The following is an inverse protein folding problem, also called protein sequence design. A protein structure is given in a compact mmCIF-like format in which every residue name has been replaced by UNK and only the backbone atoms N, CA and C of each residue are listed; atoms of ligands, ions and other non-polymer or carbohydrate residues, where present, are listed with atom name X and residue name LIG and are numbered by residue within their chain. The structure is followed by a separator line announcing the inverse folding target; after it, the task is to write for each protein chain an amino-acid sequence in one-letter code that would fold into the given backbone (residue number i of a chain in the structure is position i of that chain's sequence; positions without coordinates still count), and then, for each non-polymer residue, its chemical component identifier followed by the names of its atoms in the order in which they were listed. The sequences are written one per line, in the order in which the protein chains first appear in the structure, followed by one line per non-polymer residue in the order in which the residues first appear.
data_IF_443995621344
#
_entry.id   IF_443995621344
#
_cell.length_a   1.000
_cell.length_b   1.000
_cell.length_c   1.000
_cell.angle_alpha   90.00
_cell.angle_beta   90.00
_cell.angle_gamma   90.00
#
_symmetry.space_group_name_H-M   'P 1'
#
loop_
_entity.id
_entity.type
_entity.pdbx_description
1 polymer ?
#
# COMPACT_ATOMS: atom_id res chain seq x y z
N UNK A 1 -5.58 25.22 -7.65
CA UNK A 1 -6.08 24.22 -7.21
C UNK A 1 -5.52 24.90 -5.36
N UNK A 2 -6.94 24.93 -4.57
CA UNK A 2 -6.66 25.62 -3.25
C UNK A 2 -6.61 23.79 -2.38
N UNK A 3 -5.96 24.32 -1.60
CA UNK A 3 -5.17 23.04 -0.67
C UNK A 3 -6.78 23.27 0.96
N UNK A 4 -7.56 21.82 1.03
CA UNK A 4 -7.46 22.04 2.10
C UNK A 4 -7.50 20.73 3.01
N UNK A 5 -7.21 21.36 4.28
CA UNK A 5 -7.15 20.40 5.73
C UNK A 5 -7.73 19.73 5.53
N UNK A 6 -9.37 19.75 5.43
CA UNK A 6 -10.46 18.71 5.77
C UNK A 6 -10.01 17.71 4.33
N UNK A 7 -9.62 17.51 3.62
CA UNK A 7 -9.29 16.24 2.67
C UNK A 7 -8.05 15.85 2.78
N UNK A 8 -7.48 16.51 3.65
CA UNK A 8 -5.75 15.78 4.63
C UNK A 8 -5.87 15.03 5.35
N UNK A 9 -6.73 15.40 6.24
CA UNK A 9 -7.21 14.53 7.35
C UNK A 9 -8.36 13.62 7.36
N UNK A 10 -9.04 13.82 6.25
CA UNK A 10 -9.92 12.24 5.50
C UNK A 10 -8.99 11.32 5.04
N UNK A 11 -7.79 11.80 4.21
CA UNK A 11 -7.47 10.88 3.94
C UNK A 11 -6.21 10.09 4.65
N UNK A 12 -5.87 10.96 5.74
CA UNK A 12 -4.94 10.07 6.86
C UNK A 12 -5.50 9.81 7.94
N UNK A 13 -6.91 9.98 8.34
CA UNK A 13 -7.78 9.10 9.11
C UNK A 13 -8.35 7.56 8.43
N UNK A 14 -8.41 7.99 6.96
CA UNK A 14 -9.03 6.49 6.53
C UNK A 14 -7.97 6.00 6.12
N UNK A 15 -6.75 6.26 6.01
CA UNK A 15 -5.53 5.61 5.67
C UNK A 15 -4.73 4.61 6.71
N UNK A 16 -5.17 5.52 7.75
CA UNK A 16 -4.60 4.92 9.04
C UNK A 16 -5.71 4.05 10.10
N UNK A 17 -7.14 4.11 9.32
CA UNK A 17 -7.87 3.46 9.69
C UNK A 17 -7.56 1.85 9.28
N UNK A 18 -7.47 1.68 7.53
CA UNK A 18 -7.14 0.82 7.28
C UNK A 18 -6.33 0.21 7.41
N UNK A 19 -4.69 0.58 7.73
CA UNK A 19 -3.89 0.64 8.45
C UNK A 19 -4.06 -0.23 9.71
N UNK A 20 -4.96 0.06 10.58
CA UNK A 20 -5.26 -0.47 12.00
C UNK A 20 -6.13 -1.87 11.75
N UNK A 21 -6.99 -1.64 10.66
CA UNK A 21 -7.87 -2.85 10.41
C UNK A 21 -6.87 -3.91 9.75
N UNK A 22 -5.72 -3.76 8.97
CA UNK A 22 -4.68 -4.87 8.60
C UNK A 22 -4.30 -5.20 10.07
N UNK A 23 -3.67 -4.54 10.77
CA UNK A 23 -2.82 -4.92 12.20
C UNK A 23 -4.09 -5.50 12.85
N UNK A 24 -5.20 -5.52 13.25
CA UNK A 24 -6.59 -6.22 13.64
C UNK A 24 -6.40 -7.58 12.84
N UNK A 25 -6.37 -7.31 12.09
CA UNK A 25 -6.67 -8.67 11.06
C UNK A 25 -5.12 -9.73 11.18
N UNK A 26 -4.17 -9.06 11.37
CA UNK A 26 -2.58 -10.03 11.66
C UNK A 26 -3.19 -10.49 12.93
N UNK A 27 -3.43 -9.54 14.15
CA UNK A 27 -3.54 -10.01 15.49
C UNK A 27 -4.18 -11.07 15.60
N UNK A 28 -5.45 -11.05 15.07
CA UNK A 28 -6.56 -12.43 15.67
C UNK A 28 -6.29 -13.62 14.03
N UNK A 29 -5.46 -13.36 13.88
CA UNK A 29 -4.85 -14.81 12.25
C UNK A 29 -3.85 -15.74 13.04
N UNK A 30 -4.81 -16.73 13.64
CA UNK A 30 -3.65 -17.82 14.22
C UNK A 30 -3.10 -18.73 13.36
N UNK A 31 -3.64 -18.23 11.91
CA UNK A 31 -2.92 -18.90 11.00
C UNK A 31 -1.50 -19.27 10.22
N UNK A 32 -0.89 -17.45 11.07
CA UNK A 32 0.00 -17.44 10.65
C UNK A 32 1.42 -17.95 11.53
N UNK A 33 2.47 -17.99 10.87
CA UNK A 33 3.92 -18.52 11.98
C UNK A 33 4.31 -17.23 12.73
N UNK A 34 5.04 -17.50 14.09
CA UNK A 34 5.44 -17.00 14.61
C UNK A 34 6.56 -15.91 14.21
N UNK A 35 6.22 -14.81 14.61
CA UNK A 35 7.10 -13.11 14.08
C UNK A 35 8.60 -13.92 14.06
N UNK A 36 9.41 -13.59 13.25
CA UNK A 36 11.01 -14.00 13.44
C UNK A 36 11.20 -15.51 13.02
N UNK A 37 10.68 -16.51 12.98
CA UNK A 37 10.93 -18.04 12.65
C UNK A 37 11.24 -17.91 11.20
N UNK A 38 12.56 -18.77 11.64
CA UNK A 38 12.97 -19.36 10.50
C UNK A 38 11.94 -20.15 9.41
N UNK A 39 11.42 -19.66 7.88
CA UNK A 39 10.44 -20.47 7.05
C UNK A 39 11.24 -21.96 6.67
N UNK A 40 10.39 -22.90 6.74
CA UNK A 40 11.03 -23.97 6.41
C UNK A 40 11.52 -23.63 4.69
N UNK A 41 13.06 -24.79 4.51
CA UNK A 41 13.72 -24.68 3.18
C UNK A 41 14.07 -23.33 2.74
N UNK A 42 13.56 -22.16 3.58
CA UNK A 42 14.31 -20.51 3.27
C UNK A 42 14.73 -20.07 4.45
N UNK A 43 16.15 -19.77 4.33
CA UNK A 43 17.09 -19.29 5.35
C UNK A 43 16.15 -17.65 5.79
N UNK A 44 14.83 -16.85 5.66
CA UNK A 44 14.42 -16.37 5.89
C UNK A 44 13.66 -16.16 7.62
N UNK A 45 13.49 -14.95 7.75
CA UNK A 45 12.54 -14.46 8.97
C UNK A 45 11.28 -14.48 8.42
N UNK A 46 10.25 -14.99 8.95
CA UNK A 46 8.92 -14.97 8.76
C UNK A 46 8.58 -13.29 9.16
N UNK A 47 8.04 -12.30 8.44
CA UNK A 47 7.65 -10.97 9.08
C UNK A 47 6.38 -10.18 8.95
N UNK A 48 6.20 -9.48 10.28
CA UNK A 48 5.26 -9.26 10.54
C UNK A 48 4.48 -7.87 9.81
N UNK A 49 3.98 -7.10 9.36
CA UNK A 49 3.56 -5.65 8.80
C UNK A 49 4.88 -5.00 9.70
N UNK A 50 4.64 -5.20 11.76
CA UNK A 50 5.86 -3.69 11.80
C UNK A 50 7.23 -3.99 11.44
N UNK A 51 7.68 -5.07 10.48
CA UNK A 51 8.74 -5.26 10.51
C UNK A 51 9.45 -4.77 9.04
N UNK A 52 8.42 -4.39 8.27
CA UNK A 52 8.55 -3.53 7.01
C UNK A 52 8.41 -2.19 7.23
N UNK A 53 9.74 -1.67 6.82
CA UNK A 53 9.13 -0.17 6.62
C UNK A 53 8.32 0.73 5.66
N UNK A 54 7.93 -0.21 4.48
CA UNK A 54 6.77 0.33 3.93
C UNK A 54 6.00 0.02 4.60
N UNK A 55 5.66 -0.55 5.48
CA UNK A 55 4.45 -0.51 6.41
C UNK A 55 4.64 -0.12 7.75
N UNK A 56 5.21 0.15 8.82
CA UNK A 56 5.26 0.87 9.81
C UNK A 56 5.62 2.47 9.51
N UNK A 57 6.29 3.16 8.14
CA UNK A 57 6.27 4.42 7.60
C UNK A 57 6.25 4.87 6.59
N UNK A 58 6.34 3.77 5.58
CA UNK A 58 5.82 4.22 4.02
C UNK A 58 4.39 4.15 4.07
N UNK A 59 3.35 3.84 4.18
CA UNK A 59 1.53 3.66 4.24
C UNK A 59 1.35 4.41 5.68
N UNK A 60 1.52 5.06 6.36
CA UNK A 60 1.57 5.57 7.39
C UNK A 60 1.83 7.00 6.91
N UNK A 61 2.67 7.25 6.46
CA UNK A 61 3.12 8.69 5.91
C UNK A 61 3.29 9.16 4.67
N UNK A 62 3.69 8.03 3.95
CA UNK A 62 4.08 8.27 2.07
C UNK A 62 2.65 8.07 1.82
N UNK A 63 1.76 6.84 1.89
CA UNK A 63 0.64 6.70 1.09
C UNK A 63 -0.21 7.70 1.49
N UNK A 64 -0.77 7.94 2.94
CA UNK A 64 -1.41 9.35 3.50
C UNK A 64 -1.57 10.64 2.72
N UNK A 65 -0.21 10.49 2.40
CA UNK A 65 0.40 12.31 1.44
C UNK A 65 -0.31 11.92 0.48
N UNK A 66 -0.32 10.44 -0.55
CA UNK A 66 -0.58 10.20 -2.18
C UNK A 66 -2.30 10.07 -1.96
N UNK A 67 -2.71 9.73 -1.00
CA UNK A 67 -4.28 9.53 -0.66
C UNK A 67 -5.11 11.34 -0.37
N UNK A 68 -4.01 12.30 -0.10
CA UNK A 68 -4.31 13.36 0.45
C UNK A 68 -4.40 13.76 -0.66
N UNK A 69 -3.48 13.97 -1.46
CA UNK A 69 -3.33 14.84 -2.94
C UNK A 69 -4.44 13.94 -4.35
N UNK A 70 -4.40 12.90 -3.42
CA UNK A 70 -5.82 12.11 -5.01
C UNK A 70 -7.14 12.86 -4.28
N UNK A 71 -7.64 12.95 -3.38
CA UNK A 71 -8.81 13.52 -2.53
C UNK A 71 -9.01 14.86 -3.63
N UNK A 72 -7.96 15.89 -3.58
CA UNK A 72 -8.12 17.17 -4.06
C UNK A 72 -8.07 16.43 -5.60
N UNK A 73 -7.62 15.68 -6.32
CA UNK A 73 -7.89 15.82 -7.74
C UNK A 73 -9.51 14.93 -7.70
N UNK A 74 -9.21 13.95 -7.21
CA UNK A 74 -10.91 13.64 -7.41
C UNK A 74 -11.76 14.57 -7.06
N UNK A 75 -12.05 15.42 -6.04
CA UNK A 75 -12.95 16.74 -5.44
C UNK A 75 -13.01 17.66 -6.41
N UNK A 76 -12.10 17.99 -7.28
CA UNK A 76 -12.03 18.89 -8.25
C UNK A 76 -11.60 19.01 -9.83
N UNK A 77 -11.37 17.57 -10.16
CA UNK A 77 -11.11 17.12 -11.59
C UNK A 77 -11.72 15.71 -12.01
N UNK A 78 -12.10 15.10 -10.80
CA UNK A 78 -12.63 13.75 -11.22
C UNK A 78 -14.11 13.74 -11.91
N UNK A 79 -14.15 13.39 -12.99
CA UNK A 79 -15.50 13.40 -13.65
C UNK A 79 -15.84 11.53 -13.32
N UNK A 80 -17.54 10.83 -13.81
CA UNK A 80 -18.26 9.82 -14.19
C UNK A 80 -17.08 9.02 -14.73
N UNK A 81 -16.52 9.21 -15.59
CA UNK A 81 -15.58 8.30 -16.21
C UNK A 81 -13.89 8.02 -16.13
N UNK A 82 -13.84 9.19 -15.15
CA UNK A 82 -12.23 8.52 -14.05
C UNK A 82 -12.68 7.69 -13.07
N UNK A 83 -14.12 7.68 -12.67
CA UNK A 83 -14.50 6.82 -11.50
C UNK A 83 -14.59 5.28 -12.40
N UNK A 84 -14.89 5.49 -13.40
CA UNK A 84 -15.07 4.06 -14.21
C UNK A 84 -13.67 3.48 -14.44
N UNK A 85 -12.35 4.45 -14.91
CA UNK A 85 -11.19 3.83 -15.08
C UNK A 85 -10.08 3.85 -13.75
N UNK A 86 -10.93 4.39 -12.73
CA UNK A 86 -10.41 4.58 -11.58
C UNK A 86 -10.59 2.88 -10.72
N UNK A 87 -11.62 2.22 -10.94
CA UNK A 87 -12.68 0.75 -10.68
C UNK A 87 -11.98 -0.11 -11.01
N UNK A 88 -11.90 0.32 -12.69
CA UNK A 88 -10.98 -1.22 -13.81
C UNK A 88 -9.44 -1.19 -13.37
N UNK A 89 -8.88 0.01 -13.01
CA UNK A 89 -7.75 0.00 -12.74
C UNK A 89 -7.08 -0.78 -11.12
N UNK A 90 -8.26 -0.19 -10.45
CA UNK A 90 -7.79 -0.72 -8.92
C UNK A 90 -8.27 -2.54 -9.41
N UNK A 91 -8.80 -3.00 -9.92
CA UNK A 91 -9.30 -4.37 -9.49
C UNK A 91 -8.12 -5.02 -10.67
N UNK A 92 -7.23 -4.21 -11.71
CA UNK A 92 -6.41 -4.69 -12.69
C UNK A 92 -5.11 -4.63 -11.55
N UNK A 93 -4.73 -3.96 -10.51
CA UNK A 93 -3.75 -3.37 -9.76
C UNK A 93 -3.81 -4.87 -8.81
N UNK A 94 -5.03 -4.94 -8.20
CA UNK A 94 -5.50 -6.14 -7.03
C UNK A 94 -4.93 -7.40 -7.52
N UNK A 95 -5.43 -7.56 -8.90
CA UNK A 95 -5.12 -8.79 -9.35
C UNK A 95 -3.65 -9.09 -9.43
N UNK A 96 -3.21 -7.96 -10.18
CA UNK A 96 -1.51 -7.96 -10.40
C UNK A 96 -0.95 -8.33 -9.00
N UNK A 97 -0.92 -7.65 -8.07
CA UNK A 97 -0.53 -7.61 -6.43
C UNK A 97 -0.82 -9.15 -5.98
N UNK A 98 -2.11 -9.58 -6.25
CA UNK A 98 -2.42 -11.04 -5.63
C UNK A 98 -1.77 -12.46 -6.71
N UNK A 99 -1.44 -11.96 -7.77
CA UNK A 99 -0.52 -12.78 -8.76
C UNK A 99 0.41 -12.85 -8.56
N UNK A 100 1.79 -11.87 -8.39
CA UNK A 100 3.02 -11.79 -7.73
C UNK A 100 2.52 -12.44 -6.61
N UNK A 101 1.90 -11.97 -5.18
CA UNK A 101 2.02 -12.38 -4.02
C UNK A 101 2.16 -14.20 -3.78
N UNK A 102 1.22 -14.39 -4.77
CA UNK A 102 0.51 -15.86 -4.83
C UNK A 102 1.43 -16.91 -6.08
N UNK A 103 2.10 -16.42 -6.45
CA UNK A 103 3.32 -16.75 -7.31
C UNK A 103 4.83 -17.70 -6.19
N UNK A 104 5.00 -19.08 -6.92
CA UNK A 104 6.16 -19.84 -5.98
C UNK A 104 6.94 -19.31 -5.35
N UNK A 105 7.06 -18.28 -6.26
CA UNK A 105 8.55 -17.70 -5.87
C UNK A 105 8.79 -16.71 -5.07
N UNK A 106 7.45 -16.33 -4.11
CA UNK A 106 6.93 -15.10 -3.10
C UNK A 106 7.44 -15.61 -2.20
N UNK A 107 8.30 -14.95 -1.23
CA UNK A 107 8.71 -15.14 -0.10
C UNK A 107 7.81 -15.29 1.09
N UNK A 108 7.55 -16.00 1.83
CA UNK A 108 5.96 -16.07 2.84
C UNK A 108 6.15 -14.98 3.70
N UNK A 109 5.06 -14.32 4.08
CA UNK A 109 5.42 -13.00 5.02
C UNK A 109 3.66 -12.92 5.29
N UNK A 110 3.45 -12.37 6.28
CA UNK A 110 2.08 -11.81 7.29
C UNK A 110 1.05 -12.19 5.85
N UNK A 111 1.20 -11.33 4.96
CA UNK A 111 0.13 -11.54 3.51
C UNK A 111 -0.27 -12.29 3.25
N UNK A 112 1.14 -13.56 2.73
CA UNK A 112 1.17 -14.51 1.83
C UNK A 112 2.29 -15.48 3.21
N UNK A 113 1.13 -16.15 3.82
CA UNK A 113 1.98 -16.88 4.99
C UNK A 113 2.49 -18.25 4.50
N UNK A 114 2.33 -18.67 3.09
CA UNK A 114 2.84 -20.19 2.45
C UNK A 114 2.40 -19.47 0.91
N UNK A 115 3.02 -20.31 0.04
CA UNK A 115 3.15 -20.74 -1.40
C UNK A 115 1.39 -20.48 -1.95
N UNK A 116 1.06 -19.25 -2.58
CA UNK A 116 -0.42 -20.17 -2.97
C UNK A 116 -1.34 -19.66 -1.75
N UNK A 117 -1.01 -19.59 -0.22
CA UNK A 117 -2.38 -18.86 0.33
C UNK A 117 -2.28 -17.62 0.83
N UNK A 118 -3.39 -16.76 1.02
CA UNK A 118 -3.61 -15.39 1.44
C UNK A 118 -4.02 -15.43 3.03
N UNK A 119 -3.41 -15.20 3.87
CA UNK A 119 -3.95 -14.48 5.36
C UNK A 119 -5.42 -13.35 4.92
N UNK A 120 -5.54 -13.23 6.24
CA UNK A 120 -6.28 -12.00 6.62
C UNK A 120 -6.20 -10.89 5.95
N UNK A 121 -5.28 -10.61 7.12
CA UNK A 121 -4.50 -9.15 6.62
C UNK A 121 -3.86 -9.02 4.88
N UNK A 122 -3.39 -10.32 3.95
CA UNK A 122 -3.76 -10.35 3.14
C UNK A 122 -4.70 -9.88 1.55
N UNK A 123 -5.61 -10.32 2.19
CA UNK A 123 -6.99 -10.05 1.73
C UNK A 123 -7.34 -8.88 1.74
N UNK A 124 -7.34 -8.12 3.04
CA UNK A 124 -7.26 -6.43 3.05
C UNK A 124 -6.20 -6.04 2.68
N UNK A 125 -5.11 -6.38 2.58
CA UNK A 125 -3.91 -5.76 1.66
C UNK A 125 -4.09 -5.41 -0.45
N UNK A 126 -4.85 -6.41 -0.72
CA UNK A 126 -5.27 -6.37 -1.77
C UNK A 126 -5.77 -5.35 -2.07
N UNK A 127 -7.35 -5.11 -1.69
CA UNK A 127 -8.08 -3.81 -2.26
C UNK A 127 -7.37 -2.12 -1.71
N UNK A 128 -6.40 -2.35 -0.65
CA UNK A 128 -5.77 -0.95 -0.14
C UNK A 128 -4.57 -1.00 -1.46
N UNK A 129 -3.91 -1.82 -1.78
CA UNK A 129 -2.75 -1.84 -2.67
C UNK A 129 -3.24 -1.53 -4.39
N UNK A 130 -4.36 -2.28 -4.61
CA UNK A 130 -5.26 -1.83 -5.91
C UNK A 130 -5.77 -0.39 -6.42
N UNK A 131 -6.22 -0.16 -4.84
CA UNK A 131 -7.06 1.07 -4.88
C UNK A 131 -5.93 2.19 -4.74
N UNK A 132 -4.50 2.34 -3.95
CA UNK A 132 -4.07 3.01 -3.76
C UNK A 132 -3.04 3.26 -5.00
N UNK A 133 -2.44 2.29 -5.57
CA UNK A 133 -1.94 2.16 -7.11
C UNK A 133 -2.87 2.77 -8.41
N UNK A 134 -3.92 2.54 -8.08
CA UNK A 134 -5.30 3.48 -9.05
C UNK A 134 -5.02 5.20 -9.03
N UNK A 135 -5.11 5.69 -7.61
CA UNK A 135 -4.79 6.68 -7.02
C UNK A 135 -3.37 7.11 -7.12
N UNK A 136 -2.56 6.77 -7.27
CA UNK A 136 -1.19 7.08 -8.14
C UNK A 136 -0.96 7.82 -9.30
N UNK A 137 -1.78 6.34 -10.14
CA UNK A 137 -2.07 6.82 -11.25
C UNK A 137 -2.63 8.09 -11.77
N UNK A 138 -3.81 7.98 -11.03
CA UNK A 138 -4.53 9.26 -11.45
C UNK A 138 -3.96 10.78 -10.78
N UNK A 139 -2.82 10.63 -9.91
CA UNK A 139 -2.25 11.97 -9.53
C UNK A 139 -1.35 12.47 -10.46
N UNK A 140 -0.49 11.09 -10.90
CA UNK A 140 0.38 11.44 -12.04
C UNK A 140 -0.37 11.95 -13.47
N UNK A 141 -1.46 11.42 -13.74
CA UNK A 141 -2.41 11.88 -15.21
C UNK A 141 -2.98 13.15 -14.63
N UNK A 142 -3.73 13.42 -13.50
CA UNK A 142 -4.43 14.99 -13.11
C UNK A 142 -4.09 15.93 -12.25
N UNK A 143 -2.56 15.26 -11.55
CA UNK A 143 -1.85 16.89 -11.28
C UNK A 143 -1.57 17.78 -11.97
N UNK A 144 -2.06 18.85 -12.50
CA UNK A 144 -2.18 20.03 -12.88
C UNK A 144 -0.77 20.88 -12.29
N UNK A 145 0.18 21.09 -12.65
CA UNK A 145 1.81 22.18 -12.45
C UNK A 145 1.76 22.19 -10.95
N UNK A 146 3.08 22.67 -10.62
CA UNK A 146 3.72 23.22 -9.35
C UNK A 146 2.34 23.30 -8.36
N UNK A 147 1.93 22.81 -7.42
CA UNK A 147 0.99 23.08 -6.47
C UNK A 147 1.29 22.36 -5.00
N UNK A 148 0.68 22.80 -3.93
CA UNK A 148 0.53 21.63 -3.05
C UNK A 148 0.20 19.88 -3.00
N UNK A 149 -0.77 20.21 -3.45
CA UNK A 149 -1.33 18.74 -3.94
C UNK A 149 0.15 17.98 -4.91
N UNK A 150 0.50 18.47 -5.98
CA UNK A 150 1.64 17.98 -6.61
C UNK A 150 2.62 17.80 -5.48
N UNK A 151 3.21 18.24 -4.35
CA UNK A 151 4.53 18.52 -3.11
C UNK A 151 3.98 17.20 -2.35
N UNK A 152 2.93 17.50 -2.36
CA UNK A 152 2.58 15.88 -1.22
C UNK A 152 2.35 14.91 -2.11
N UNK A 153 2.08 14.73 -3.93
CA UNK A 153 2.46 12.90 -3.91
C UNK A 153 3.45 12.83 -4.33
N UNK A 154 4.53 13.83 -4.77
CA UNK A 154 6.18 13.71 -5.11
C UNK A 154 6.94 13.63 -3.52
N UNK A 155 6.48 14.02 -2.34
CA UNK A 155 6.91 13.73 -1.11
C UNK A 155 6.43 12.51 -0.57
N UNK A 156 4.82 12.29 -0.87
CA UNK A 156 4.59 10.68 -0.70
C UNK A 156 5.40 9.79 -1.20
N UNK A 157 5.64 9.85 -2.50
CA UNK A 157 6.38 8.84 -3.35
C UNK A 157 7.59 9.00 -3.22
N UNK A 158 7.96 9.52 -2.81
CA UNK A 158 9.96 10.03 -2.24
C UNK A 158 9.51 9.27 -1.29
N UNK A 159 8.87 9.67 -0.30
CA UNK A 159 8.80 8.97 1.71
C UNK A 159 8.73 7.49 0.97
N UNK A 160 7.67 6.70 0.30
CA UNK A 160 7.63 5.87 0.14
C UNK A 160 8.50 4.55 -0.73
N UNK A 161 9.40 5.54 -1.14
CA UNK A 161 10.41 4.95 -2.30
C UNK A 161 11.50 4.58 -1.11
N UNK A 162 11.72 5.42 -0.52
CA UNK A 162 12.71 5.46 0.99
C UNK A 162 12.81 4.29 1.85
N UNK A 163 11.55 4.39 1.87
CA UNK A 163 11.03 2.77 2.71
C UNK A 163 10.77 1.65 2.20
N UNK A 164 10.65 1.81 0.77
CA UNK A 164 10.65 0.85 0.25
C UNK A 164 12.36 -0.11 0.11
N UNK A 165 13.18 1.34 -0.34
CA UNK A 165 14.72 0.76 -0.74
C UNK A 165 15.16 0.35 0.23
N UNK A 166 14.83 1.03 1.91
CA UNK A 166 15.35 0.41 3.44
C UNK A 166 14.86 -1.22 3.62
N UNK A 167 13.30 -1.17 3.17
CA UNK A 167 13.25 -2.96 3.16
C UNK A 167 13.91 -3.79 2.41
N UNK A 168 14.30 -3.80 0.70
CA UNK A 168 15.05 -4.24 0.18
C UNK A 168 16.35 -4.40 0.99
N UNK A 169 17.02 -2.88 1.50
CA UNK A 169 18.87 -3.26 1.93
C UNK A 169 18.75 -3.89 3.34
N UNK A 170 17.50 -3.70 4.13
CA UNK A 170 17.37 -4.51 5.36
C UNK A 170 17.13 -6.74 5.09
N UNK A 171 17.02 -6.71 3.78
CA UNK A 171 16.35 -8.20 3.56
C UNK A 171 15.10 -8.28 3.63
N UNK A 172 14.41 -7.91 3.45
CA UNK A 172 12.77 -7.56 4.21
C UNK A 172 12.22 -8.14 3.31
N UNK A 173 12.02 -7.35 1.84
CA UNK A 173 11.80 -7.89 0.69
C UNK A 173 12.62 -8.37 -0.66
N UNK A 174 12.35 -9.39 -1.37
CA UNK A 174 12.95 -10.06 -2.71
C UNK A 174 13.80 -8.59 -3.56
N UNK A 175 15.08 -8.90 -3.60
CA UNK A 175 16.00 -7.98 -4.80
C UNK A 175 15.54 -8.41 -5.97
N UNK A 176 14.52 -7.59 -6.75
CA UNK A 176 14.71 -7.82 -8.64
C UNK A 176 15.22 -7.82 -8.94
#
# INVERSE_FOLDING_TARGET
MKFSWTFYTIAVAGNLFWIMLMFLAEFFDKTLPEQNSIIPNTNQKFLYMKDFWTFSWGDPVGVSLIWAAFLHVAVYRFELRHWSVFCVLSIFFMADFAMIGLAKEHKPNTRYPCAGKLSWNGILRLPYSGITASASVFCVWLLPNPGIATLLFVSGGAFYLVCFLSDINSGNLESF
#
